data_IF_073036084890
#
_entry.id   IF_073036084890
#
_cell.length_a   1.000
_cell.length_b   1.000
_cell.length_c   1.000
_cell.angle_alpha   90.00
_cell.angle_beta   90.00
_cell.angle_gamma   90.00
#
_symmetry.space_group_name_H-M   'P 1'
#
loop_
_entity.id
_entity.type
_entity.pdbx_description
1 polymer ?
#
# COMPACT_ATOMS: atom_id res chain seq x y z
N UNK A 1 1.31 17.02 23.26
CA UNK A 1 1.52 17.50 21.67
C UNK A 1 2.59 16.57 20.65
N UNK A 2 1.82 15.77 20.06
CA UNK A 2 2.19 15.26 18.90
C UNK A 2 2.73 16.23 17.96
N UNK A 3 3.98 16.63 17.51
CA UNK A 3 4.34 17.23 16.38
C UNK A 3 4.83 16.44 15.53
N UNK A 4 3.55 16.61 14.19
CA UNK A 4 3.83 16.12 13.05
C UNK A 4 5.17 16.38 12.22
N UNK A 5 6.15 16.03 11.94
CA UNK A 5 7.17 15.94 10.97
C UNK A 5 7.14 15.87 9.95
N UNK A 6 7.70 17.07 8.52
CA UNK A 6 6.99 16.48 7.46
C UNK A 6 7.72 16.09 6.96
N UNK A 7 7.08 15.29 5.92
CA UNK A 7 8.12 14.05 4.58
C UNK A 7 9.31 14.15 3.90
N UNK A 8 9.73 15.42 3.97
CA UNK A 8 11.00 15.70 4.37
C UNK A 8 12.41 15.80 5.39
N UNK A 9 11.69 16.27 6.56
CA UNK A 9 12.51 15.72 7.76
C UNK A 9 12.52 14.53 8.04
N UNK A 10 11.17 13.01 7.79
CA UNK A 10 11.09 11.86 7.88
C UNK A 10 12.34 10.83 6.87
N UNK A 11 12.57 11.65 5.77
CA UNK A 11 13.26 11.35 4.59
C UNK A 11 14.78 11.62 5.13
N UNK A 12 15.22 12.42 6.18
CA UNK A 12 16.45 12.95 6.57
C UNK A 12 17.18 11.45 7.69
N UNK A 13 15.67 11.10 8.54
CA UNK A 13 15.78 9.95 9.54
C UNK A 13 16.28 9.10 9.41
N UNK A 14 16.86 7.52 9.98
CA UNK A 14 17.62 6.68 9.87
C UNK A 14 16.22 5.66 10.34
N UNK A 15 15.75 4.53 9.20
CA UNK A 15 15.08 3.85 9.59
C UNK A 15 15.34 2.65 9.74
N UNK A 16 15.00 1.65 10.12
CA UNK A 16 15.01 -0.25 10.71
C UNK A 16 16.82 -0.18 10.09
N UNK A 17 17.82 -0.69 10.84
CA UNK A 17 18.86 -0.75 11.06
C UNK A 17 19.54 0.44 10.84
N UNK A 18 19.35 1.46 11.11
CA UNK A 18 20.39 2.57 10.61
C UNK A 18 21.00 3.06 9.42
N UNK A 19 19.52 2.54 8.81
CA UNK A 19 19.88 2.78 7.00
C UNK A 19 19.06 4.30 6.53
N UNK A 20 19.42 5.06 5.95
CA UNK A 20 18.92 5.57 5.03
C UNK A 20 17.23 5.80 4.60
N UNK A 21 16.50 6.01 4.94
CA UNK A 21 14.96 6.23 4.25
C UNK A 21 14.98 6.01 2.65
N UNK A 22 14.86 5.37 1.99
CA UNK A 22 15.26 5.45 0.33
C UNK A 22 14.02 5.22 -0.02
N UNK A 23 13.36 6.38 -0.64
CA UNK A 23 12.66 6.94 -1.53
C UNK A 23 12.60 6.17 -2.05
N UNK A 24 11.78 5.11 -2.67
CA UNK A 24 10.78 4.23 -3.97
C UNK A 24 10.40 5.16 -4.96
N UNK A 25 11.12 5.20 -5.95
CA UNK A 25 10.24 5.89 -7.33
C UNK A 25 9.13 4.57 -7.94
N UNK A 26 8.31 4.78 -7.85
CA UNK A 26 7.24 4.14 -8.45
C UNK A 26 7.34 4.02 -10.00
N UNK A 27 7.51 3.53 -10.94
CA UNK A 27 8.07 3.44 -12.40
C UNK A 27 6.62 3.39 -12.65
N UNK A 28 6.03 4.56 -13.22
CA UNK A 28 4.57 4.46 -14.09
C UNK A 28 4.49 4.83 -15.07
N UNK A 29 3.31 4.12 -15.94
CA UNK A 29 3.60 4.66 -17.12
C UNK A 29 3.25 5.92 -17.84
N UNK A 30 2.63 6.85 -18.03
CA UNK A 30 2.28 8.37 -18.46
C UNK A 30 0.60 8.76 -18.26
N UNK A 31 0.13 7.56 -18.99
CA UNK A 31 -1.29 7.29 -18.50
C UNK A 31 -1.72 6.83 -16.63
N UNK A 32 -0.95 6.16 -15.89
CA UNK A 32 -1.26 5.69 -14.50
C UNK A 32 -1.05 7.32 -13.33
N UNK A 33 0.68 7.94 -14.39
CA UNK A 33 1.00 9.09 -13.69
C UNK A 33 -0.28 10.13 -13.40
N UNK A 34 -1.05 10.84 -14.78
CA UNK A 34 -1.88 11.13 -14.78
C UNK A 34 -3.15 10.72 -13.98
N UNK A 35 -3.49 9.50 -13.91
CA UNK A 35 -4.47 8.77 -12.83
C UNK A 35 -4.35 9.52 -11.52
N UNK A 36 -3.43 8.84 -11.11
CA UNK A 36 -2.80 9.21 -9.69
C UNK A 36 -2.32 10.53 -9.25
N UNK A 37 -2.19 11.37 -10.53
CA UNK A 37 -1.99 13.23 -10.29
C UNK A 37 -3.41 13.94 -9.98
N UNK A 38 -4.56 13.21 -10.85
CA UNK A 38 -6.00 13.30 -10.18
C UNK A 38 -6.81 13.32 -9.48
N UNK A 39 -6.39 12.25 -8.92
CA UNK A 39 -7.19 11.63 -7.70
C UNK A 39 -6.44 11.77 -6.96
N UNK A 40 -4.88 12.53 -6.38
CA UNK A 40 -4.45 12.97 -5.91
C UNK A 40 -4.54 14.35 -4.91
N UNK A 41 -5.43 15.42 -6.09
CA UNK A 41 -5.47 16.65 -6.18
C UNK A 41 -7.21 16.32 -5.66
N UNK A 42 -8.01 15.63 -5.87
CA UNK A 42 -9.19 15.13 -5.81
C UNK A 42 -9.22 14.66 -4.26
N UNK A 43 -8.44 13.92 -3.68
CA UNK A 43 -7.79 13.93 -2.60
C UNK A 43 -7.78 14.83 -1.25
N UNK A 44 -8.14 16.00 -1.13
CA UNK A 44 -7.34 17.18 -0.44
C UNK A 44 -5.78 16.94 -0.63
N UNK A 45 -5.69 17.13 -1.44
CA UNK A 45 -4.17 17.92 -2.47
C UNK A 45 -2.89 16.35 -1.50
N UNK A 46 -3.41 15.03 -1.06
CA UNK A 46 -2.53 14.27 -0.68
C UNK A 46 -1.16 14.39 -1.49
N UNK A 47 -0.01 13.79 -1.54
CA UNK A 47 1.11 13.46 -2.22
C UNK A 47 0.83 12.30 -3.06
N UNK A 48 1.41 12.29 -4.22
CA UNK A 48 1.07 11.30 -5.26
C UNK A 48 1.71 9.76 -4.38
N UNK A 49 2.93 10.10 -3.50
CA UNK A 49 3.63 8.79 -2.85
C UNK A 49 2.48 8.26 -1.50
N UNK A 50 1.80 9.17 -1.20
CA UNK A 50 0.86 8.72 0.10
C UNK A 50 -0.35 7.80 -0.65
N UNK A 51 -0.28 8.75 -1.47
CA UNK A 51 -1.99 8.20 -1.88
C UNK A 51 -1.54 6.46 -2.67
N UNK A 52 -0.45 6.28 -3.58
CA UNK A 52 -0.07 4.86 -3.66
C UNK A 52 0.04 4.04 -2.42
N UNK A 53 0.76 4.31 -1.49
CA UNK A 53 1.15 3.65 0.02
C UNK A 53 0.01 3.26 0.02
N UNK A 54 -1.12 4.20 0.88
CA UNK A 54 -2.49 3.74 0.51
C UNK A 54 -3.65 2.91 -0.08
N UNK A 55 -3.61 3.13 -1.59
CA UNK A 55 -3.88 2.56 -2.48
C UNK A 55 -3.21 0.47 -2.23
N UNK A 56 -1.64 0.63 -2.11
CA UNK A 56 -0.81 -0.62 -1.99
C UNK A 56 -2.20 -1.53 -0.57
N UNK A 57 -2.09 -0.65 0.82
CA UNK A 57 -2.41 -1.35 1.91
C UNK A 57 -4.12 -1.41 1.16
N UNK A 58 -4.92 -0.56 0.63
CA UNK A 58 -6.49 -0.94 0.12
C UNK A 58 -6.57 -2.54 -0.79
N UNK A 59 -5.64 -2.63 -1.83
CA UNK A 59 -5.13 -3.51 -2.80
C UNK A 59 -4.90 -4.84 -1.95
N UNK A 60 -3.96 -4.53 -0.80
CA UNK A 60 -3.24 -5.96 -0.30
C UNK A 60 -4.78 -6.36 0.53
N UNK A 61 -5.64 -5.83 1.36
CA UNK A 61 -6.80 -5.67 2.09
C UNK A 61 -8.03 -6.70 1.05
N UNK A 62 -7.93 -6.32 -0.01
CA UNK A 62 -9.21 -6.72 -0.82
C UNK A 62 -9.03 -8.46 -1.60
N UNK A 63 -10.04 -8.83 -0.56
CA UNK A 63 -10.05 -10.26 -1.22
C UNK A 63 -9.83 -10.17 -2.92
N UNK A 64 -10.28 -9.80 -3.84
CA UNK A 64 -10.56 -9.97 -5.15
C UNK A 64 -9.45 -9.25 -5.84
N UNK A 65 -8.73 -8.23 -5.21
CA UNK A 65 -7.76 -8.00 -5.81
C UNK A 65 -6.87 -8.90 -5.78
N UNK A 66 -6.64 -9.33 -4.64
CA UNK A 66 -5.26 -10.34 -4.25
C UNK A 66 -5.36 -11.52 -5.14
N UNK A 67 -6.74 -12.36 -5.24
CA UNK A 67 -7.32 -13.31 -5.87
C UNK A 67 -6.98 -13.03 -6.99
N UNK A 68 -7.54 -11.83 -7.89
CA UNK A 68 -7.11 -11.57 -9.36
C UNK A 68 -5.82 -11.69 -9.71
N UNK A 69 -4.84 -11.07 -8.99
CA UNK A 69 -3.03 -11.04 -8.98
C UNK A 69 -2.72 -12.13 -8.70
N UNK A 70 -3.10 -13.33 -7.92
CA UNK A 70 -2.54 -14.56 -7.64
C UNK A 70 -3.33 -15.41 -9.03
N UNK A 71 -4.12 -15.14 -9.39
CA UNK A 71 -4.94 -16.02 -10.12
C UNK A 71 -4.04 -15.51 -11.99
N UNK A 72 -3.39 -14.38 -11.81
CA UNK A 72 -2.55 -14.05 -13.25
C UNK A 72 -1.56 -14.02 -13.10
N UNK A 73 -0.86 -14.10 -12.08
CA UNK A 73 0.72 -13.89 -12.33
C UNK A 73 0.94 -15.62 -11.25
N UNK A 74 0.37 -15.63 -10.11
CA UNK A 74 0.76 -16.08 -9.36
C UNK A 74 1.68 -17.55 -9.30
N UNK A 75 1.32 -18.45 -10.52
CA UNK A 75 1.68 -19.89 -10.94
C UNK A 75 1.48 -20.80 -10.46
N UNK A 76 3.18 -21.56 -10.36
CA UNK A 76 2.78 -22.98 -10.02
C UNK A 76 3.89 -22.63 -8.20
N UNK A 77 3.74 -20.94 -8.03
CA UNK A 77 4.13 -21.48 -6.30
C UNK A 77 3.01 -20.96 -5.29
N UNK A 78 2.03 -21.75 -5.03
CA UNK A 78 0.75 -22.40 -3.91
C UNK A 78 1.49 -21.74 -2.86
N UNK A 79 2.23 -22.01 -2.58
CA UNK A 79 2.43 -21.98 -1.01
C UNK A 79 3.01 -20.53 -0.74
N UNK A 80 2.99 -19.36 -1.30
CA UNK A 80 3.34 -18.05 -1.33
C UNK A 80 1.74 -17.11 -1.12
N UNK A 81 0.63 -18.03 -1.87
CA UNK A 81 -0.69 -17.01 -1.94
C UNK A 81 -0.70 -16.32 -0.61
N UNK A 82 -1.22 -15.67 -0.71
CA UNK A 82 -1.75 -14.98 0.47
C UNK A 82 -3.47 -15.15 0.52
N UNK A 83 -3.73 -15.86 1.63
CA UNK A 83 -4.88 -16.62 2.37
C UNK A 83 -5.48 -15.63 3.29
N UNK A 84 -6.94 -15.37 3.05
CA UNK A 84 -7.77 -14.96 4.35
C UNK A 84 -7.38 -15.40 5.19
N UNK A 85 -7.20 -14.27 6.66
CA UNK A 85 -7.24 -14.75 8.03
C UNK A 85 -8.49 -14.40 8.26
N UNK A 86 -9.01 -15.89 8.99
CA UNK A 86 -10.80 -15.28 9.47
C UNK A 86 -10.14 -15.26 11.29
N UNK A 87 -10.69 -14.18 11.30
CA UNK A 87 -10.25 -13.87 12.81
C UNK A 87 -11.95 -13.59 13.35
N UNK A 88 -12.04 -14.76 14.59
CA UNK A 88 -12.72 -14.67 15.58
C UNK A 88 -12.85 -13.77 17.08
N UNK A 89 -13.58 -12.56 16.11
CA UNK A 89 -13.65 -11.42 17.69
C UNK A 89 -15.09 -12.00 18.51
N UNK A 90 -15.22 -12.18 19.83
CA UNK A 90 -16.69 -11.82 20.20
C UNK A 90 -17.86 -11.94 19.48
N UNK A 91 -17.78 -13.45 18.97
CA UNK A 91 -18.91 -13.47 18.14
C UNK A 91 -19.28 -13.40 16.72
N UNK A 92 -18.45 -11.86 16.35
CA UNK A 92 -18.36 -11.93 14.57
C UNK A 92 -16.90 -12.62 14.02
N UNK A 93 -17.65 -13.12 12.91
CA UNK A 93 -16.13 -13.24 12.23
C UNK A 93 -16.25 -11.96 11.25
N UNK A 94 -14.75 -11.76 10.88
CA UNK A 94 -14.16 -10.78 10.16
C UNK A 94 -13.13 -11.23 9.52
N UNK A 95 -13.30 -11.32 8.04
CA UNK A 95 -11.89 -12.24 7.36
C UNK A 95 -11.57 -10.78 6.90
N UNK A 96 -10.33 -11.00 7.30
CA UNK A 96 -9.03 -10.20 7.10
C UNK A 96 -7.95 -10.76 6.16
N UNK A 97 -7.41 -9.64 4.94
CA UNK A 97 -6.46 -10.15 3.97
C UNK A 97 -4.81 -9.65 4.73
#
# INVERSE_FOLDING_TARGET
MTTFKSASDQAQERGLGNKRVCRVSVSMTNEYDKKLSRLSMACVGMSKSRLADELLKIALDSPNVVKYLQERHGGAYEQFWVNPTVIKQSGKQTVVY
#
